data_IF_678795679118
#
_entry.id   IF_678795679118
#
_cell.length_a   1.000
_cell.length_b   1.000
_cell.length_c   1.000
_cell.angle_alpha   90.00
_cell.angle_beta   90.00
_cell.angle_gamma   90.00
#
_symmetry.space_group_name_H-M   'P 1'
#
loop_
_entity.id
_entity.type
_entity.pdbx_description
1 polymer ?
#
# COMPACT_ATOMS: atom_id res chain seq x y z
N UNK A 1 -10.57 9.61 -17.67
CA UNK A 1 -9.00 10.09 -17.77
C UNK A 1 -8.73 10.72 -16.71
N UNK A 2 -9.49 12.33 -16.25
CA UNK A 2 -9.17 13.16 -15.62
C UNK A 2 -8.72 12.26 -14.25
N UNK A 3 -9.60 11.13 -13.43
CA UNK A 3 -8.94 10.28 -12.48
C UNK A 3 -7.62 9.77 -11.96
N UNK A 4 -7.56 9.10 -13.25
CA UNK A 4 -6.36 8.89 -13.13
C UNK A 4 -5.16 9.63 -13.18
N UNK A 5 -5.53 10.94 -14.20
CA UNK A 5 -3.87 11.56 -14.01
C UNK A 5 -3.85 12.12 -12.89
N UNK A 6 -4.76 12.63 -11.99
CA UNK A 6 -4.68 13.26 -11.23
C UNK A 6 -4.31 12.00 -10.16
N UNK A 7 -4.80 10.70 -9.93
CA UNK A 7 -4.11 9.96 -9.11
C UNK A 7 -2.32 9.59 -9.29
N UNK A 8 -2.01 9.99 -10.68
CA UNK A 8 -0.81 9.49 -11.08
C UNK A 8 -0.05 10.78 -10.31
N UNK A 9 -0.47 12.10 -10.56
CA UNK A 9 0.12 13.14 -10.34
C UNK A 9 0.52 12.88 -8.82
N UNK A 10 -0.54 12.79 -7.77
CA UNK A 10 -0.58 12.74 -6.36
C UNK A 10 0.74 11.74 -5.86
N UNK A 11 0.20 10.93 -7.05
CA UNK A 11 1.62 9.64 -6.12
C UNK A 11 2.78 10.20 -6.29
N UNK A 12 3.21 11.14 -7.18
CA UNK A 12 4.67 11.56 -7.91
C UNK A 12 5.12 12.51 -6.61
N UNK A 13 4.22 13.35 -6.40
CA UNK A 13 4.11 14.53 -5.55
C UNK A 13 4.12 14.27 -4.11
N UNK A 14 3.90 12.62 -3.75
CA UNK A 14 4.16 11.89 -2.31
C UNK A 14 5.36 11.74 -2.63
N UNK A 15 6.05 11.34 -3.52
CA UNK A 15 7.18 9.56 -3.98
C UNK A 15 8.20 11.27 -3.36
N UNK A 16 7.89 12.35 -4.57
CA UNK A 16 9.19 13.43 -4.46
C UNK A 16 8.98 13.87 -2.82
N UNK A 17 8.19 14.74 -2.19
CA UNK A 17 8.23 15.08 -1.28
C UNK A 17 8.72 14.10 0.00
N UNK A 18 8.49 12.95 -0.02
CA UNK A 18 8.75 11.97 0.85
C UNK A 18 10.16 11.63 0.53
N UNK A 19 10.95 11.85 -0.48
CA UNK A 19 11.94 11.49 -0.49
C UNK A 19 13.14 12.81 -0.28
N UNK A 20 12.78 14.12 -0.68
CA UNK A 20 13.28 15.38 -0.62
C UNK A 20 13.19 15.72 1.15
N UNK A 21 11.84 15.20 2.34
CA UNK A 21 11.50 15.44 3.37
C UNK A 21 12.43 14.16 4.22
N UNK A 22 12.72 13.30 3.70
CA UNK A 22 13.70 11.83 4.44
C UNK A 22 15.19 12.00 4.35
N UNK A 23 15.47 12.84 3.10
CA UNK A 23 17.09 13.28 2.94
C UNK A 23 17.00 14.85 3.70
N UNK A 24 16.15 15.39 4.11
CA UNK A 24 16.58 16.65 4.74
C UNK A 24 16.23 16.28 6.73
N UNK A 25 15.27 15.51 6.72
CA UNK A 25 15.19 14.86 7.88
C UNK A 25 16.14 13.98 8.64
N UNK A 26 17.05 13.00 7.57
CA UNK A 26 17.57 12.10 8.20
C UNK A 26 16.93 10.67 9.17
N UNK A 27 17.74 9.78 9.13
CA UNK A 27 16.71 8.66 9.53
C UNK A 27 16.32 8.63 11.03
N UNK A 28 16.52 9.76 12.05
CA UNK A 28 16.33 9.52 13.60
C UNK A 28 15.46 10.49 13.83
N UNK A 29 15.04 11.53 12.88
CA UNK A 29 14.04 12.74 13.08
C UNK A 29 12.22 12.02 12.17
N UNK A 30 12.85 11.13 11.18
CA UNK A 30 12.30 10.45 10.08
C UNK A 30 11.51 9.27 10.65
N UNK A 31 12.17 8.85 11.27
CA UNK A 31 12.05 7.27 12.14
C UNK A 31 10.76 7.58 13.38
N UNK A 32 10.83 8.78 14.32
CA UNK A 32 10.17 8.71 15.04
C UNK A 32 8.81 9.69 14.45
N UNK A 33 8.73 10.22 13.36
CA UNK A 33 7.64 10.60 12.63
C UNK A 33 7.07 9.40 12.28
N UNK A 34 7.75 8.10 11.48
CA UNK A 34 7.01 7.04 10.96
C UNK A 34 6.04 6.18 12.20
N UNK A 35 7.03 6.24 13.01
CA UNK A 35 6.19 5.75 14.41
C UNK A 35 4.80 6.65 14.58
N UNK A 36 4.76 7.70 14.38
CA UNK A 36 3.55 8.86 15.02
C UNK A 36 2.28 7.92 13.31
N UNK A 37 3.30 8.32 12.48
CA UNK A 37 2.48 8.41 11.01
C UNK A 37 2.06 6.67 11.17
N UNK A 38 2.39 6.02 11.80
CA UNK A 38 1.99 4.58 11.68
C UNK A 38 0.17 4.19 12.47
N UNK A 39 -0.06 5.20 13.39
CA UNK A 39 -1.59 5.34 13.24
C UNK A 39 -2.47 6.29 12.70
N UNK A 40 -1.38 7.77 11.78
CA UNK A 40 -2.11 7.98 10.90
C UNK A 40 -2.75 7.09 9.63
N UNK A 41 -2.38 6.20 9.38
CA UNK A 41 -2.87 5.01 8.61
C UNK A 41 -4.37 4.89 9.05
N UNK A 42 -4.72 4.65 10.35
CA UNK A 42 -6.24 5.13 10.73
C UNK A 42 -7.05 5.92 10.22
N UNK A 43 -6.68 6.95 9.89
CA UNK A 43 -7.60 8.41 9.43
C UNK A 43 -8.32 8.10 7.91
N UNK A 44 -7.75 6.88 7.34
CA UNK A 44 -8.35 6.84 5.92
C UNK A 44 -9.48 5.86 5.93
N UNK A 45 -9.68 4.84 7.15
CA UNK A 45 -10.80 4.33 7.37
C UNK A 45 -11.64 4.86 7.89
N UNK A 46 -11.49 6.60 8.71
CA UNK A 46 -12.14 7.37 9.18
C UNK A 46 -13.16 8.00 7.82
N UNK A 47 -11.96 8.42 6.97
CA UNK A 47 -12.54 8.69 5.58
C UNK A 47 -14.02 7.42 4.97
N UNK A 48 -13.21 6.85 4.90
CA UNK A 48 -14.12 5.53 4.00
C UNK A 48 -14.81 4.38 5.03
N UNK A 49 -15.22 5.17 6.58
CA UNK A 49 -16.04 4.52 7.10
C UNK A 49 -17.17 3.83 6.21
N UNK A 50 -17.74 2.71 7.22
CA UNK A 50 -19.25 1.79 6.57
C UNK A 50 -20.40 3.39 6.33
N UNK A 51 -20.13 4.72 7.28
CA UNK A 51 -21.62 5.49 6.67
C UNK A 51 -21.29 5.96 5.90
N UNK A 52 -20.09 6.36 4.79
CA UNK A 52 -19.61 6.29 3.42
C UNK A 52 -19.78 5.57 2.48
N UNK A 53 -19.64 4.51 2.62
CA UNK A 53 -20.41 2.92 2.25
C UNK A 53 -21.97 2.72 2.14
N UNK A 54 -22.76 3.72 2.95
CA UNK A 54 -23.98 3.23 3.02
C UNK A 54 -24.22 4.55 2.19
N UNK A 55 -23.80 5.36 1.92
CA UNK A 55 -24.28 6.51 1.41
C UNK A 55 -24.10 6.37 -0.15
N UNK A 56 -23.15 5.48 -0.42
CA UNK A 56 -22.57 5.20 -2.11
C UNK A 56 -23.23 3.87 -2.47
N UNK A 57 -23.56 2.86 -1.36
CA UNK A 57 -24.63 1.80 -2.10
C UNK A 57 -26.45 1.79 -1.59
N UNK A 58 -26.81 2.79 -1.16
CA UNK A 58 -28.23 3.56 -0.94
C UNK A 58 -28.47 4.30 -1.91
N UNK A 59 -29.65 4.24 -2.74
CA UNK A 59 -30.75 4.98 -3.61
C UNK A 59 -30.66 6.21 -2.74
N UNK A 60 -31.80 7.02 -3.28
CA UNK A 60 -31.92 8.40 -3.01
C UNK A 60 -32.02 8.45 -1.44
N UNK A 61 -31.25 9.10 -0.74
CA UNK A 61 -31.28 9.21 0.37
C UNK A 61 -32.09 10.93 1.37
N UNK A 62 -32.51 10.51 1.83
CA UNK A 62 -33.37 11.90 2.01
C UNK A 62 -32.15 12.79 2.76
N UNK A 63 -32.31 14.13 2.69
CA UNK A 63 -31.40 15.20 2.96
C UNK A 63 -30.82 15.08 4.70
N UNK A 64 -32.35 15.02 5.24
CA UNK A 64 -32.04 14.50 7.18
C UNK A 64 -30.97 13.18 8.13
N UNK A 65 -31.23 12.22 6.27
CA UNK A 65 -30.53 10.82 6.79
C UNK A 65 -29.17 11.39 6.59
N UNK A 66 -28.41 12.09 5.33
CA UNK A 66 -27.20 12.46 4.94
C UNK A 66 -26.93 13.00 5.98
N UNK A 67 -27.14 14.04 6.73
CA UNK A 67 -26.59 15.46 8.22
C UNK A 67 -26.83 13.90 9.30
N UNK A 68 -27.47 12.99 9.64
CA UNK A 68 -27.53 11.94 10.50
C UNK A 68 -25.92 11.58 10.67
N UNK A 69 -25.73 10.99 9.18
CA UNK A 69 -25.02 10.27 8.59
C UNK A 69 -23.21 11.21 9.10
N UNK A 70 -23.50 12.21 8.27
CA UNK A 70 -22.48 12.94 8.57
C UNK A 70 -21.47 13.22 9.65
N UNK A 71 -22.93 13.73 10.49
CA UNK A 71 -22.67 13.63 11.90
C UNK A 71 -22.21 12.69 12.68
N UNK A 72 -22.42 11.42 12.42
CA UNK A 72 -21.70 10.87 13.34
C UNK A 72 -20.58 10.06 12.58
N UNK A 73 -20.28 10.07 11.39
CA UNK A 73 -18.57 10.25 11.09
C UNK A 73 -18.26 10.99 11.54
N UNK A 74 -18.41 12.69 11.30
CA UNK A 74 -18.02 13.33 12.44
C UNK A 74 -17.49 13.15 13.91
N UNK A 75 -18.33 12.44 14.25
CA UNK A 75 -18.47 12.25 16.00
C UNK A 75 -17.31 10.99 15.91
N UNK A 76 -17.39 9.71 15.06
CA UNK A 76 -16.03 8.71 15.14
C UNK A 76 -15.21 9.33 14.75
N UNK A 77 -14.99 10.26 14.27
CA UNK A 77 -13.18 11.19 13.85
C UNK A 77 -12.97 11.69 15.37
N UNK A 78 -13.99 12.46 15.83
CA UNK A 78 -13.91 13.11 17.54
C UNK A 78 -13.61 11.66 18.24
N UNK A 79 -14.04 10.68 18.60
CA UNK A 79 -13.99 9.50 19.23
C UNK A 79 -12.60 8.91 18.88
N UNK A 80 -11.84 9.01 17.77
CA UNK A 80 -10.58 8.19 17.17
C UNK A 80 -9.22 9.65 17.43
N UNK A 81 -9.58 10.25 17.56
CA UNK A 81 -9.23 11.51 17.51
C UNK A 81 -8.94 11.44 19.36
N UNK A 82 -9.70 11.63 19.83
CA UNK A 82 -9.51 11.12 21.56
C UNK A 82 -8.89 9.91 22.10
N UNK A 83 -8.86 8.60 21.58
CA UNK A 83 -8.35 7.96 21.62
C UNK A 83 -6.94 7.35 21.03
N UNK A 84 -6.60 8.35 19.97
CA UNK A 84 -5.24 8.28 19.26
C UNK A 84 -4.78 9.46 20.58
N UNK A 85 -4.98 10.65 21.05
CA UNK A 85 -4.50 11.52 21.59
C UNK A 85 -3.98 10.85 23.54
N UNK A 86 -5.03 10.66 23.83
CA UNK A 86 -4.80 9.36 25.00
C UNK A 86 -3.77 8.27 24.53
N UNK A 87 -3.67 7.82 23.74
CA UNK A 87 -2.41 6.81 23.63
C UNK A 87 -1.29 7.56 23.62
N UNK A 88 -0.72 9.03 23.63
CA UNK A 88 0.18 9.24 23.71
C UNK A 88 0.18 9.64 25.18
N UNK A 89 -0.44 9.44 26.24
CA UNK A 89 0.40 9.44 27.47
C UNK A 89 0.57 8.21 27.70
N UNK A 90 0.15 6.40 26.97
CA UNK A 90 0.80 5.87 27.60
C UNK A 90 2.13 5.44 26.38
N UNK A 91 2.16 5.71 25.12
CA UNK A 91 3.18 5.90 24.44
C UNK A 91 4.86 6.64 25.07
N UNK A 92 4.09 7.51 25.51
CA UNK A 92 5.28 8.38 26.50
C UNK A 92 5.59 7.16 27.57
N UNK A 93 5.18 6.09 28.41
CA UNK A 93 5.43 5.71 29.44
C UNK A 93 6.45 4.49 28.52
N UNK A 94 5.49 3.67 27.43
CA UNK A 94 6.03 2.36 26.62
C UNK A 94 7.25 2.76 26.02
N UNK A 95 7.38 3.77 25.63
CA UNK A 95 8.72 4.09 24.52
C UNK A 95 9.40 5.54 24.98
N UNK A 96 10.14 5.59 26.24
CA UNK A 96 10.52 6.95 26.84
C UNK A 96 11.46 7.90 25.70
N UNK A 97 11.99 7.15 24.81
CA UNK A 97 12.78 8.07 23.65
C UNK A 97 12.59 8.54 22.74
N UNK A 98 11.33 9.22 22.89
CA UNK A 98 11.47 10.58 21.77
C UNK A 98 9.96 11.39 21.85
N UNK A 99 9.39 12.65 20.99
CA UNK A 99 8.43 13.16 21.61
C UNK A 99 7.51 12.88 20.92
N UNK A 100 6.80 11.68 21.27
CA UNK A 100 5.47 10.80 20.88
C UNK A 100 4.42 12.16 20.88
N UNK A 101 4.26 12.28 22.30
CA UNK A 101 2.92 12.60 23.02
C UNK A 101 2.61 13.87 22.76
N UNK A 102 3.25 14.82 22.39
CA UNK A 102 2.84 16.42 21.80
C UNK A 102 2.11 15.84 20.28
N UNK A 103 3.34 15.01 18.88
CA UNK A 103 3.15 14.83 18.14
C UNK A 103 1.86 14.19 17.75
N UNK A 104 2.04 12.77 18.53
CA UNK A 104 0.45 12.39 18.96
C UNK A 104 -0.57 12.91 18.80
N UNK A 105 -0.80 14.32 19.42
CA UNK A 105 -1.99 15.24 20.03
C UNK A 105 -1.84 15.99 18.46
N UNK A 106 -1.50 16.51 17.90
CA UNK A 106 -1.44 17.31 16.56
C UNK A 106 -1.59 15.93 15.17
N UNK A 107 -1.42 14.56 15.34
CA UNK A 107 -1.54 14.16 14.35
C UNK A 107 -3.10 13.62 14.55
N UNK A 108 -3.36 13.32 15.97
CA UNK A 108 -5.17 12.90 16.56
C UNK A 108 -5.96 14.26 15.74
N UNK A 109 -5.76 15.24 15.09
CA UNK A 109 -6.36 16.49 14.37
C UNK A 109 -6.72 16.08 12.66
N UNK A 110 -6.17 14.76 12.36
CA UNK A 110 -6.38 14.92 11.04
C UNK A 110 -8.06 14.06 11.14
N UNK A 111 -7.94 13.05 12.21
CA UNK A 111 -9.16 12.08 12.80
C UNK A 111 -10.39 12.99 12.42
N UNK A 112 -10.71 13.82 12.83
CA UNK A 112 -12.06 14.47 12.92
C UNK A 112 -12.27 15.25 11.71
N UNK A 113 -11.32 15.57 11.04
CA UNK A 113 -11.02 16.24 9.82
C UNK A 113 -11.33 15.20 8.83
N UNK A 114 -11.19 14.22 8.58
CA UNK A 114 -10.82 12.94 7.68
C UNK A 114 -12.69 12.43 7.90
N UNK A 115 -13.03 12.46 9.39
CA UNK A 115 -14.61 12.30 9.63
C UNK A 115 -15.33 13.02 8.97
N UNK A 116 -15.13 14.16 8.99
CA UNK A 116 -16.08 15.45 8.33
C UNK A 116 -16.14 15.53 6.94
N UNK A 117 -15.32 14.74 6.21
CA UNK A 117 -15.21 14.61 4.64
C UNK A 117 -15.65 13.45 4.29
N UNK A 118 -15.82 12.34 4.88
CA UNK A 118 -16.00 11.22 4.55
C UNK A 118 -17.39 11.06 3.93
N UNK A 119 -18.65 11.72 4.07
CA UNK A 119 -19.84 11.75 3.86
C UNK A 119 -20.01 12.26 2.47
N UNK A 120 -19.66 13.26 2.50
CA UNK A 120 -19.94 14.67 1.52
C UNK A 120 -18.91 14.28 0.19
N UNK A 121 -17.80 13.65 0.78
CA UNK A 121 -16.73 13.15 -0.66
C UNK A 121 -18.15 11.92 -1.11
N UNK A 122 -18.32 10.85 -0.56
CA UNK A 122 -19.29 10.09 -0.79
C UNK A 122 -20.51 10.16 -1.25
N UNK A 123 -20.86 11.45 -1.22
CA UNK A 123 -22.31 12.29 -1.74
C UNK A 123 -21.99 12.95 -2.69
N UNK A 124 -20.80 13.18 -3.26
CA UNK A 124 -20.02 14.28 -4.63
C UNK A 124 -19.36 13.23 -5.63
N UNK A 125 -19.34 11.94 -5.25
CA UNK A 125 -19.10 10.69 -5.92
C UNK A 125 -20.10 9.94 -6.71
N UNK A 126 -20.93 9.83 -5.56
CA UNK A 126 -22.70 9.31 -6.14
C UNK A 126 -23.48 10.34 -7.16
N UNK A 127 -22.83 11.91 -7.12
CA UNK A 127 -23.25 12.78 -7.87
C UNK A 127 -22.51 12.77 -9.33
N UNK A 128 -21.13 11.31 -9.43
CA UNK A 128 -20.17 11.43 -10.28
C UNK A 128 -19.72 13.01 -10.60
N UNK A 129 -19.47 13.85 -9.74
CA UNK A 129 -18.36 15.16 -8.97
C UNK A 129 -17.03 14.40 -8.99
N UNK A 130 -16.20 13.19 -9.28
CA UNK A 130 -15.06 12.84 -8.98
C UNK A 130 -14.26 13.39 -9.09
N UNK A 131 -14.10 14.01 -10.17
CA UNK A 131 -13.29 15.17 -10.52
C UNK A 131 -13.01 16.37 -9.74
N UNK A 132 -14.27 16.71 -8.96
CA UNK A 132 -13.71 18.07 -8.05
C UNK A 132 -13.41 17.58 -6.86
N UNK A 133 -13.60 15.98 -6.39
CA UNK A 133 -13.12 15.43 -5.71
C UNK A 133 -11.59 15.35 -5.73
N UNK A 134 -11.50 14.81 -6.91
CA UNK A 134 -9.79 14.72 -7.02
C UNK A 134 -8.78 15.77 -7.65
N UNK A 135 -9.55 16.87 -7.81
CA UNK A 135 -8.88 18.12 -7.65
C UNK A 135 -8.43 18.86 -6.39
N UNK A 136 -9.53 18.89 -5.35
CA UNK A 136 -9.53 19.24 -4.39
C UNK A 136 -8.63 18.59 -3.21
N UNK A 137 -8.44 17.44 -3.26
CA UNK A 137 -7.50 16.44 -3.16
C UNK A 137 -6.21 16.49 -3.23
N UNK A 138 -5.74 16.61 -5.32
CA UNK A 138 -4.65 17.50 -5.74
C UNK A 138 -4.08 18.21 -4.91
N UNK A 139 -4.42 19.60 -5.14
CA UNK A 139 -4.50 20.58 -4.24
C UNK A 139 -3.72 20.32 -2.74
N UNK A 140 -4.79 19.63 -1.84
CA UNK A 140 -4.45 19.35 -0.45
C UNK A 140 -2.98 18.32 -0.47
N UNK A 141 -2.78 17.69 -1.35
CA UNK A 141 -1.35 16.81 -1.38
C UNK A 141 -0.15 17.75 -1.77
N UNK A 142 -0.48 19.04 -2.29
CA UNK A 142 0.62 19.56 -3.12
C UNK A 142 0.76 20.53 -1.66
N UNK A 143 -0.17 21.03 -1.01
CA UNK A 143 -0.37 21.80 0.37
C UNK A 143 0.48 20.93 1.39
N UNK A 144 0.44 19.87 1.74
CA UNK A 144 1.11 19.45 2.61
C UNK A 144 2.12 18.78 2.42
N UNK A 145 2.45 18.54 0.88
CA UNK A 145 4.08 17.98 0.47
C UNK A 145 4.91 19.86 0.52
N UNK A 146 4.75 20.89 0.00
CA UNK A 146 5.20 21.76 0.46
C UNK A 146 5.47 22.59 1.50
N UNK A 147 3.92 22.31 2.99
CA UNK A 147 4.55 22.35 4.22
C UNK A 147 5.65 21.71 4.66
N UNK A 148 5.21 20.24 4.74
CA UNK A 148 6.41 19.27 4.98
C UNK A 148 7.74 19.41 5.00
N UNK A 149 8.10 20.00 3.57
CA UNK A 149 9.30 20.46 2.87
C UNK A 149 9.65 21.72 3.59
N UNK A 150 9.16 22.56 3.42
CA UNK A 150 9.11 24.05 4.42
C UNK A 150 9.79 23.46 5.46
N UNK A 151 8.89 23.57 6.58
CA UNK A 151 8.93 22.89 7.82
C UNK A 151 10.42 21.96 8.26
N UNK A 152 10.40 20.75 7.35
CA UNK A 152 12.22 20.22 7.19
C UNK A 152 12.66 21.03 7.23
N UNK A 153 13.38 22.04 5.85
CA UNK A 153 14.00 22.99 5.54
C UNK A 153 14.09 24.20 6.72
N UNK A 154 13.53 24.47 7.97
CA UNK A 154 12.98 25.36 8.53
C UNK A 154 14.12 24.45 10.06
N UNK A 155 13.85 22.66 10.18
CA UNK A 155 14.00 22.72 11.44
C UNK A 155 13.59 22.21 12.48
N UNK A 156 12.24 22.09 11.66
CA UNK A 156 11.20 21.00 12.81
C UNK A 156 11.20 20.02 12.66
N UNK A 157 12.23 19.14 12.56
CA UNK A 157 12.45 17.58 12.73
C UNK A 157 10.99 16.88 12.32
N UNK A 158 10.68 16.06 13.13
CA UNK A 158 9.61 14.93 12.64
C UNK A 158 8.05 15.41 12.56
N UNK A 159 8.15 16.73 13.49
CA UNK A 159 6.66 18.29 13.05
C UNK A 159 6.38 17.69 11.73
N UNK A 160 7.49 18.24 11.03
CA UNK A 160 7.46 18.68 9.61
C UNK A 160 6.48 17.36 8.76
N UNK A 161 6.37 16.31 8.76
CA UNK A 161 5.61 15.20 8.37
C UNK A 161 4.56 15.09 8.68
N UNK A 162 4.35 15.03 10.17
CA UNK A 162 2.71 15.37 10.90
C UNK A 162 1.97 16.11 10.50
N UNK A 163 2.34 17.35 10.53
CA UNK A 163 2.03 18.78 9.68
C UNK A 163 1.47 18.20 8.27
N UNK A 164 2.53 17.94 7.44
CA UNK A 164 2.30 17.74 5.97
C UNK A 164 0.66 16.92 6.45
N UNK A 165 0.20 15.60 7.06
CA UNK A 165 -1.01 15.09 7.22
C UNK A 165 -2.19 15.65 7.39
N UNK A 166 -1.84 16.67 8.64
CA UNK A 166 -2.56 17.50 9.45
C UNK A 166 -3.38 18.81 7.97
N UNK A 167 -2.33 19.22 7.25
CA UNK A 167 -2.72 19.86 6.40
C UNK A 167 -3.20 19.62 4.96
N UNK A 168 -3.20 18.53 4.69
CA UNK A 168 -3.67 17.44 3.59
C UNK A 168 -4.95 17.47 4.23
N UNK A 169 -5.40 17.17 5.11
CA UNK A 169 -6.73 16.90 5.79
C UNK A 169 -7.65 18.10 6.39
N UNK A 170 -6.97 19.17 6.35
CA UNK A 170 -7.57 20.55 6.75
C UNK A 170 -7.69 20.81 5.34
N UNK A 171 -6.83 21.51 4.29
CA UNK A 171 -7.10 21.70 3.09
C UNK A 171 -7.90 20.88 2.35
N UNK A 172 -8.31 19.50 2.33
CA UNK A 172 -8.96 18.49 1.69
C UNK A 172 -10.95 18.83 2.66
N UNK A 173 -10.45 18.76 3.90
CA UNK A 173 -11.87 19.54 4.48
C UNK A 173 -12.38 20.86 4.21
N UNK A 174 -11.83 21.69 3.87
CA UNK A 174 -12.00 23.26 3.12
C UNK A 174 -12.19 23.01 1.88
N UNK A 175 -11.93 22.31 0.84
CA UNK A 175 -12.21 22.24 -0.31
C UNK A 175 -13.23 21.93 -0.06
N UNK A 176 -13.64 20.49 0.53
CA UNK A 176 -14.85 20.19 -0.10
C UNK A 176 -15.92 20.80 0.85
N UNK A 177 -15.94 21.81 1.77
CA UNK A 177 -16.23 22.36 2.20
C UNK A 177 -16.99 23.55 1.30
N UNK A 178 -16.24 23.62 0.65
CA UNK A 178 -16.61 25.27 -0.44
C UNK A 178 -17.08 24.60 -1.59
N UNK A 179 -17.32 23.64 -1.75
CA UNK A 179 -18.03 22.76 -2.98
C UNK A 179 -19.18 22.35 -2.53
N UNK A 180 -19.48 23.06 -1.16
CA UNK A 180 -21.26 22.70 -0.98
C UNK A 180 -21.47 21.34 -0.55
N UNK A 181 -20.46 20.36 -0.97
CA UNK A 181 -20.74 19.07 -0.47
C UNK A 181 -21.41 18.59 0.96
N UNK A 182 -21.21 19.79 1.91
CA UNK A 182 -21.32 19.05 3.50
C UNK A 182 -22.96 18.93 3.46
N UNK A 183 -23.77 18.45 4.24
CA UNK A 183 -25.03 17.82 4.22
C UNK A 183 -24.92 19.49 5.43
N UNK A 184 -26.14 20.12 5.60
CA UNK A 184 -26.50 20.97 6.68
C UNK A 184 -27.90 20.59 6.67
N UNK A 185 -28.52 21.02 8.13
CA UNK A 185 -29.98 21.25 8.42
C UNK A 185 -30.45 20.33 9.45
N UNK A 186 -31.59 19.61 9.26
CA UNK A 186 -31.60 19.00 10.72
C UNK A 186 -31.34 17.13 10.32
N UNK A 187 -30.94 16.78 11.58
CA UNK A 187 -30.46 15.14 11.41
C UNK A 187 -31.86 14.75 11.36
N UNK A 188 -31.90 13.01 11.03
CA UNK A 188 -33.09 12.37 11.24
C UNK A 188 -32.68 11.59 12.61
N UNK A 189 -33.86 11.28 12.93
CA UNK A 189 -34.03 10.94 14.33
C UNK A 189 -33.25 9.24 14.07
N UNK A 190 -32.56 9.13 15.06
CA UNK A 190 -31.99 7.86 15.61
C UNK A 190 -32.79 6.37 14.94
N UNK A 191 -33.90 6.21 15.04
CA UNK A 191 -34.51 5.21 14.49
C UNK A 191 -34.42 5.20 13.04
N UNK A 192 -34.62 5.98 12.06
CA UNK A 192 -34.53 6.09 10.86
C UNK A 192 -32.88 5.72 10.34
N UNK A 193 -31.71 6.03 11.12
CA UNK A 193 -30.59 5.76 10.95
C UNK A 193 -30.05 4.36 11.33
N UNK A 194 -30.57 3.46 12.32
CA UNK A 194 -30.21 2.53 13.09
C UNK A 194 -29.59 1.21 12.71
N UNK A 195 -30.50 0.71 11.79
CA UNK A 195 -30.04 -0.32 10.47
C UNK A 195 -29.57 0.01 9.83
N UNK A 196 -28.95 1.11 9.57
CA UNK A 196 -27.78 1.33 8.64
C UNK A 196 -26.60 0.92 8.81
N UNK A 197 -26.84 1.06 11.01
CA UNK A 197 -25.06 1.28 11.35
C UNK A 197 -24.68 -0.30 11.50
N UNK A 198 -25.33 -1.19 11.74
CA UNK A 198 -24.57 -2.67 12.25
C UNK A 198 -24.02 -3.03 10.76
N UNK A 199 -23.67 -2.75 9.47
CA UNK A 199 -23.13 -2.98 8.41
C UNK A 199 -22.06 -2.43 8.26
N UNK A 200 -22.40 -0.89 8.76
CA UNK A 200 -21.13 0.33 8.81
C UNK A 200 -20.08 0.07 9.77
N UNK A 201 -20.52 -1.02 11.08
CA UNK A 201 -19.73 -1.16 12.31
C UNK A 201 -18.94 -2.55 11.89
N UNK A 202 -19.97 -3.36 10.88
CA UNK A 202 -18.81 -4.81 10.76
C UNK A 202 -17.60 -4.90 9.70
N UNK A 203 -18.06 -3.62 8.54
CA UNK A 203 -17.30 -3.08 8.01
C UNK A 203 -15.72 -2.43 8.57
N UNK A 204 -16.08 -1.49 9.76
CA UNK A 204 -15.52 -0.56 9.76
C UNK A 204 -13.86 -1.08 11.21
N UNK A 205 -14.89 -2.32 11.46
CA UNK A 205 -14.00 -3.45 12.34
C UNK A 205 -12.90 -3.82 11.59
N UNK A 206 -13.53 -4.34 10.64
CA UNK A 206 -12.38 -5.46 9.86
C UNK A 206 -11.52 -4.61 9.21
N UNK A 207 -11.53 -3.51 8.69
CA UNK A 207 -10.21 -2.54 8.41
C UNK A 207 -9.60 -2.23 9.37
N UNK A 208 -10.04 -1.67 10.75
CA UNK A 208 -9.13 -1.64 11.86
C UNK A 208 -8.41 -2.79 12.14
N UNK A 209 -8.70 -4.19 12.49
CA UNK A 209 -8.34 -5.88 12.86
C UNK A 209 -6.81 -5.68 11.58
N UNK A 210 -7.58 -5.32 10.07
CA UNK A 210 -6.43 -5.47 9.21
C UNK A 210 -5.71 -4.37 8.87
N UNK A 211 -5.78 -3.26 9.74
CA UNK A 211 -4.79 -1.99 9.52
C UNK A 211 -3.29 -2.61 11.00
N UNK A 212 -4.60 -2.68 11.89
CA UNK A 212 -3.65 -3.21 13.38
C UNK A 212 -2.19 -4.58 12.90
N UNK A 213 -2.50 -4.91 12.33
CA UNK A 213 -1.68 -6.58 11.96
C UNK A 213 -0.40 -5.93 10.59
N UNK A 214 -0.73 -4.47 9.75
CA UNK A 214 0.02 -4.27 8.81
C UNK A 214 0.92 -2.92 9.60
N UNK A 215 0.70 -1.95 10.70
CA UNK A 215 1.25 -1.03 10.93
C UNK A 215 2.46 -1.25 12.68
N UNK A 216 2.12 -2.73 12.95
CA UNK A 216 2.19 -3.34 13.99
C UNK A 216 4.13 -3.70 14.58
N UNK A 217 4.40 -4.14 12.74
CA UNK A 217 5.84 -4.45 12.71
C UNK A 217 6.83 -2.82 12.71
N UNK A 218 6.11 -1.57 12.56
CA UNK A 218 6.61 -0.38 12.76
C UNK A 218 6.94 0.27 14.13
N UNK A 219 5.85 0.16 14.81
CA UNK A 219 5.85 0.12 16.23
C UNK A 219 6.77 -0.35 17.15
N UNK A 220 7.09 -2.00 16.97
CA UNK A 220 7.50 -2.90 17.23
C UNK A 220 9.52 -3.11 16.93
N UNK A 221 9.44 -2.28 15.64
CA UNK A 221 11.22 -1.88 15.40
C UNK A 221 11.85 -0.64 16.53
N UNK A 222 10.55 0.61 16.53
CA UNK A 222 11.02 2.01 17.15
C UNK A 222 10.89 1.11 18.38
N UNK A 223 10.15 0.16 19.41
CA UNK A 223 9.93 0.27 20.63
C UNK A 223 10.95 -0.55 21.17
N UNK A 224 11.50 -1.54 20.00
CA UNK A 224 12.90 -2.60 20.70
C UNK A 224 14.04 -1.87 20.22
N UNK A 225 14.14 -0.90 18.88
CA UNK A 225 15.45 -0.69 18.66
C UNK A 225 15.72 0.68 19.12
N UNK A 226 15.79 1.24 18.20
CA UNK A 226 15.35 2.84 18.11
C UNK A 226 14.81 3.53 17.07
N UNK A 227 14.52 5.19 17.48
CA UNK A 227 13.55 5.62 16.23
C UNK A 227 14.51 5.66 14.72
N UNK A 228 15.89 5.53 14.84
CA UNK A 228 16.36 5.70 13.87
C UNK A 228 16.15 4.65 12.78
N UNK A 229 16.46 3.18 13.44
CA UNK A 229 16.65 1.72 13.27
C UNK A 229 15.03 1.68 12.55
N UNK A 230 14.08 2.16 13.25
CA UNK A 230 12.11 2.09 12.91
C UNK A 230 12.52 2.63 11.10
N UNK A 231 13.10 4.57 11.16
CA UNK A 231 13.07 5.19 10.26
C UNK A 231 13.68 3.97 9.11
N UNK A 232 15.09 3.73 9.11
CA UNK A 232 15.40 2.85 8.17
C UNK A 232 14.80 1.87 7.84
N UNK A 233 14.08 0.73 8.27
CA UNK A 233 12.90 -0.51 8.25
C UNK A 233 12.02 0.60 7.47
N UNK A 234 11.31 1.23 7.83
CA UNK A 234 10.16 1.99 7.13
C UNK A 234 10.59 2.30 5.55
N UNK A 235 11.65 3.43 5.41
CA UNK A 235 12.36 3.67 4.08
C UNK A 235 12.12 2.39 3.06
N UNK A 236 13.07 0.98 3.77
CA UNK A 236 13.36 0.66 2.94
C UNK A 236 12.20 -0.90 2.98
N UNK A 237 11.07 -0.72 3.50
CA UNK A 237 9.97 -1.07 3.52
C UNK A 237 9.15 -0.57 2.16
N UNK A 238 9.14 0.77 2.12
CA UNK A 238 8.39 1.11 1.12
C UNK A 238 9.23 1.04 0.02
N UNK A 239 10.39 1.03 -0.22
CA UNK A 239 10.82 0.98 -1.53
C UNK A 239 10.62 -0.43 -1.80
N UNK A 240 10.54 -1.60 -1.09
CA UNK A 240 9.93 -2.85 -1.62
C UNK A 240 8.23 -2.78 -1.62
N UNK A 241 7.29 -2.44 -1.17
CA UNK A 241 6.04 -2.35 -1.19
C UNK A 241 5.97 -0.95 -2.63
N UNK A 242 6.27 -0.25 -2.66
CA UNK A 242 5.73 0.59 -3.76
C UNK A 242 5.64 0.04 -5.21
N UNK A 243 6.59 -0.82 -5.60
CA UNK A 243 6.46 -1.45 -7.54
C UNK A 243 5.34 -3.04 -7.04
N UNK A 244 5.59 -3.32 -5.80
CA UNK A 244 4.76 -4.28 -5.70
C UNK A 244 2.88 -4.16 -5.54
N UNK A 245 2.73 -2.46 -5.11
CA UNK A 245 1.12 -2.18 -4.97
C UNK A 245 0.65 -1.87 -6.23
N UNK A 246 2.08 -1.08 -6.86
CA UNK A 246 1.56 -0.71 -8.66
C UNK A 246 1.40 -2.12 -9.10
N UNK A 247 2.09 -2.94 -9.25
CA UNK A 247 1.84 -4.27 -10.11
C UNK A 247 0.92 -5.13 -9.51
N UNK A 248 0.62 -5.22 -8.28
CA UNK A 248 -0.71 -5.90 -7.82
C UNK A 248 -2.05 -5.04 -7.92
N UNK A 249 -2.05 -4.26 -7.57
CA UNK A 249 -3.33 -3.08 -8.66
C UNK A 249 -3.36 -3.45 -9.81
N UNK A 250 -2.69 -2.93 -10.58
CA UNK A 250 -2.77 -3.25 -12.14
C UNK A 250 -3.14 -4.66 -12.63
N UNK A 251 -2.24 -5.88 -11.95
CA UNK A 251 -2.87 -7.10 -12.78
C UNK A 251 -4.07 -7.71 -12.12
N UNK A 252 -4.82 -7.22 -10.57
CA UNK A 252 -5.43 -7.49 -9.65
C UNK A 252 -6.69 -7.36 -10.68
N UNK A 253 -6.68 -6.26 -11.59
CA UNK A 253 -8.05 -6.00 -12.31
C UNK A 253 -8.24 -6.93 -13.41
N UNK A 254 -7.15 -7.38 -13.83
CA UNK A 254 -7.25 -8.33 -15.00
C UNK A 254 -7.88 -9.86 -14.28
N UNK A 255 -6.70 -10.34 -13.49
CA UNK A 255 -7.08 -11.91 -12.66
C UNK A 255 -8.38 -11.90 -11.89
N UNK A 256 -8.84 -11.10 -11.35
CA UNK A 256 -10.16 -11.18 -10.97
C UNK A 256 -11.16 -11.82 -11.64
N UNK A 257 -11.51 -10.92 -12.93
CA UNK A 257 -12.02 -11.16 -13.68
C UNK A 257 -11.84 -12.78 -15.02
N UNK A 258 -10.77 -12.72 -14.48
CA UNK A 258 -9.66 -14.14 -15.39
C UNK A 258 -10.39 -15.15 -14.90
N UNK A 259 -10.52 -15.05 -13.53
CA UNK A 259 -11.17 -16.03 -12.65
C UNK A 259 -12.13 -16.22 -12.66
N UNK A 260 -13.04 -15.57 -12.35
CA UNK A 260 -14.67 -15.49 -12.56
C UNK A 260 -15.15 -16.15 -13.83
N UNK A 261 -14.62 -15.88 -15.17
CA UNK A 261 -14.61 -15.87 -16.64
C UNK A 261 -14.46 -17.75 -16.60
N UNK A 262 -13.39 -18.10 -15.50
CA UNK A 262 -13.09 -19.47 -15.80
C UNK A 262 -13.95 -20.53 -15.85
N UNK A 263 -14.82 -21.53 -16.54
CA UNK A 263 -15.16 -22.43 -16.11
C UNK A 263 -13.88 -23.75 -15.96
N UNK A 264 -14.06 -24.80 -15.11
CA UNK A 264 -13.54 -25.82 -14.37
C UNK A 264 -12.00 -26.12 -14.87
N UNK A 265 -12.01 -26.38 -16.13
CA UNK A 265 -10.74 -27.08 -16.86
C UNK A 265 -9.87 -25.40 -16.84
N UNK A 266 -10.31 -24.25 -17.28
CA UNK A 266 -9.59 -23.25 -17.61
C UNK A 266 -8.83 -22.40 -16.32
N UNK A 267 -8.97 -22.94 -15.02
CA UNK A 267 -9.01 -21.83 -13.89
C UNK A 267 -7.17 -22.54 -13.87
N UNK A 268 -7.06 -24.17 -14.05
CA UNK A 268 -5.53 -24.38 -13.78
C UNK A 268 -4.62 -23.15 -14.58
N UNK A 269 -5.11 -23.42 -15.93
CA UNK A 269 -4.21 -22.24 -17.21
C UNK A 269 -4.14 -20.81 -16.72
N UNK A 270 -5.37 -20.20 -16.28
CA UNK A 270 -5.41 -18.60 -15.69
C UNK A 270 -4.60 -18.54 -14.25
N UNK A 271 -4.45 -19.58 -13.80
CA UNK A 271 -4.11 -19.02 -12.53
C UNK A 271 -2.35 -19.08 -12.73
N UNK A 272 -1.91 -20.36 -13.66
CA UNK A 272 -0.57 -20.29 -14.20
C UNK A 272 0.10 -19.06 -14.88
N UNK A 273 -0.87 -18.21 -15.69
CA UNK A 273 -0.89 -16.86 -16.60
C UNK A 273 -0.14 -16.11 -15.35
N UNK A 274 -1.49 -16.21 -14.66
CA UNK A 274 -1.04 -14.95 -13.43
C UNK A 274 0.01 -14.76 -12.55
N UNK A 275 0.35 -16.31 -12.13
CA UNK A 275 1.52 -16.17 -11.81
C UNK A 275 2.47 -15.72 -12.36
N UNK A 276 2.86 -15.91 -13.65
CA UNK A 276 3.67 -15.67 -14.44
C UNK A 276 3.75 -13.89 -14.85
N UNK A 277 3.18 -13.55 -14.98
CA UNK A 277 2.56 -12.13 -15.37
C UNK A 277 2.97 -11.80 -14.21
N UNK A 278 2.67 -11.57 -13.09
CA UNK A 278 3.11 -11.18 -11.59
C UNK A 278 4.12 -11.15 -11.11
N UNK A 279 4.79 -12.73 -11.42
CA UNK A 279 6.58 -13.03 -11.21
C UNK A 279 7.32 -11.71 -11.93
N UNK A 280 6.66 -11.99 -13.44
CA UNK A 280 8.09 -11.21 -15.17
C UNK A 280 7.64 -9.92 -14.80
N UNK A 281 6.92 -9.04 -14.08
CA UNK A 281 7.06 -7.64 -13.59
C UNK A 281 7.56 -7.46 -12.28
N UNK A 282 7.16 -8.22 -11.15
CA UNK A 282 7.83 -8.01 -9.83
C UNK A 282 8.74 -8.28 -9.43
N UNK A 283 9.05 -9.46 -9.70
CA UNK A 283 10.84 -10.24 -9.64
C UNK A 283 12.07 -9.02 -10.10
N UNK A 284 11.89 -8.47 -11.08
CA UNK A 284 13.14 -7.97 -11.65
C UNK A 284 13.24 -6.65 -11.21
N UNK A 285 12.28 -6.03 -10.65
CA UNK A 285 12.33 -4.37 -10.23
C UNK A 285 12.85 -4.94 -9.01
N UNK A 286 12.00 -5.89 -8.20
CA UNK A 286 12.38 -6.26 -6.54
C UNK A 286 14.01 -6.59 -6.98
N UNK A 287 14.60 -7.35 -7.76
CA UNK A 287 15.75 -7.82 -7.33
C UNK A 287 16.73 -6.77 -7.89
N UNK A 288 16.14 -6.07 -9.02
CA UNK A 288 17.57 -5.11 -8.95
C UNK A 288 17.66 -3.91 -7.93
N UNK A 289 15.92 -4.02 -7.17
CA UNK A 289 15.64 -2.78 -6.19
C UNK A 289 17.15 -3.56 -4.97
N UNK A 290 17.54 -5.00 -4.84
CA UNK A 290 18.01 -5.34 -3.62
C UNK A 290 19.67 -5.15 -4.44
N UNK A 291 19.97 -5.89 -5.16
CA UNK A 291 21.02 -5.95 -5.90
C UNK A 291 21.95 -4.50 -6.10
N UNK A 292 20.82 -3.31 -6.60
CA UNK A 292 21.49 -2.02 -6.29
C UNK A 292 21.23 -1.26 -5.23
N UNK A 293 21.03 -1.52 -4.01
CA UNK A 293 20.28 -1.39 -2.77
C UNK A 293 21.18 -0.32 -2.24
N UNK A 294 22.56 -0.32 -1.86
CA UNK A 294 23.29 0.66 -1.96
C UNK A 294 23.37 1.90 -2.62
N UNK A 295 23.69 1.60 -4.22
CA UNK A 295 23.25 2.91 -4.85
C UNK A 295 22.20 3.70 -5.08
N UNK A 296 20.91 2.83 -5.38
CA UNK A 296 19.93 3.25 -4.76
C UNK A 296 19.56 4.05 -3.81
N UNK A 297 19.71 3.78 -2.37
CA UNK A 297 19.74 4.04 -1.40
C UNK A 297 20.05 5.64 -1.02
N UNK A 298 21.71 5.65 -1.90
CA UNK A 298 22.27 6.35 -1.46
C UNK A 298 21.88 7.74 -2.20
N UNK A 299 21.49 7.71 -3.34
CA UNK A 299 20.99 8.32 -4.45
C UNK A 299 19.53 9.29 -4.07
N UNK A 300 18.65 8.24 -2.90
CA UNK A 300 17.50 9.30 -3.12
C UNK A 300 17.70 10.10 -2.01
N UNK A 301 18.21 8.92 -0.65
CA UNK A 301 18.37 9.31 0.67
C UNK A 301 19.23 9.67 1.41
N UNK A 302 20.97 9.46 0.56
CA UNK A 302 21.67 10.12 1.00
C UNK A 302 23.01 9.03 2.16
N UNK A 303 24.19 9.60 2.86
CA UNK A 303 24.84 8.61 3.41
C UNK A 303 24.11 8.20 4.22
N UNK A 304 23.18 8.98 5.19
CA UNK A 304 22.77 8.61 6.22
C UNK A 304 21.70 7.69 6.53
N UNK A 305 20.95 6.96 4.93
CA UNK A 305 20.48 5.91 5.09
C UNK A 305 20.76 4.33 4.85
N UNK A 306 22.24 4.49 4.61
CA UNK A 306 22.89 3.61 4.58
C UNK A 306 22.46 2.01 5.17
N UNK A 307 22.11 1.96 6.62
CA UNK A 307 21.47 0.70 6.84
C UNK A 307 20.40 0.34 6.49
N UNK A 308 19.73 1.72 5.55
CA UNK A 308 18.11 1.12 5.05
C UNK A 308 18.92 0.44 3.92
N UNK A 309 19.85 1.09 3.06
CA UNK A 309 20.57 -0.07 2.02
C UNK A 309 20.89 -1.72 2.43
N UNK A 310 21.16 -1.85 3.68
CA UNK A 310 21.12 -3.37 4.50
C UNK A 310 20.10 -3.86 4.63
N UNK A 311 19.18 -3.44 4.62
CA UNK A 311 17.91 -4.29 5.41
C UNK A 311 17.50 -4.57 3.65
N UNK A 312 16.89 -3.57 3.03
CA UNK A 312 16.19 -3.58 1.46
C UNK A 312 16.35 -5.04 0.89
N UNK A 313 17.84 -5.89 0.94
CA UNK A 313 18.28 -6.92 -0.17
C UNK A 313 16.86 -7.63 0.37
N UNK A 314 16.74 -8.04 1.39
CA UNK A 314 16.31 -9.74 2.49
C UNK A 314 14.32 -8.72 2.33
N UNK A 315 14.39 -7.37 2.11
CA UNK A 315 12.72 -7.03 1.72
C UNK A 315 12.34 -7.20 0.20
N UNK A 316 13.59 -7.02 -0.32
CA UNK A 316 13.13 -7.36 -1.72
C UNK A 316 13.02 -8.76 -2.00
N UNK A 317 13.38 -9.44 -0.94
CA UNK A 317 13.63 -11.25 -1.32
C UNK A 317 11.65 -11.59 -0.59
N UNK A 318 11.49 -10.88 0.31
CA UNK A 318 9.99 -11.28 0.57
C UNK A 318 9.26 -10.73 -0.03
N UNK A 319 9.37 -9.43 -0.70
CA UNK A 319 8.36 -8.63 -1.74
C UNK A 319 8.11 -9.69 -2.87
N UNK A 320 9.32 -10.63 -2.96
CA UNK A 320 9.03 -11.44 -4.17
C UNK A 320 8.41 -13.07 -4.25
N UNK A 321 8.35 -13.32 -3.09
CA UNK A 321 7.50 -14.23 -2.29
C UNK A 321 5.98 -13.93 -2.03
N UNK A 322 5.83 -12.59 -1.48
CA UNK A 322 4.62 -11.81 -1.42
C UNK A 322 3.54 -11.55 -3.10
N UNK A 323 4.80 -11.74 -4.00
CA UNK A 323 4.00 -11.33 -5.53
C UNK A 323 3.87 -12.53 -5.89
N UNK A 324 4.50 -13.82 -5.62
CA UNK A 324 3.42 -15.39 -5.38
C UNK A 324 1.69 -15.17 -5.23
N UNK A 325 1.89 -14.73 -3.94
CA UNK A 325 1.00 -15.00 -2.99
C UNK A 325 -0.06 -14.05 -3.44
N UNK A 326 0.06 -13.06 -4.20
CA UNK A 326 -0.89 -12.44 -4.78
C UNK A 326 -2.25 -13.06 -5.84
N UNK A 327 -1.74 -13.79 -6.35
CA UNK A 327 -2.52 -14.87 -7.12
C UNK A 327 -3.48 -16.05 -6.01
N UNK A 328 -3.04 -16.70 -5.24
CA UNK A 328 -3.93 -17.02 -4.22
C UNK A 328 -4.94 -15.83 -3.59
N UNK A 329 -4.52 -14.91 -3.44
CA UNK A 329 -5.47 -14.03 -2.99
C UNK A 329 -6.41 -13.26 -3.79
N UNK A 330 -6.29 -13.17 -5.10
CA UNK A 330 -7.49 -12.83 -6.01
C UNK A 330 -7.91 -14.36 -6.32
N UNK A 331 -7.79 -15.38 -6.51
CA UNK A 331 -8.20 -16.56 -6.55
C UNK A 331 -9.61 -16.82 -5.23
N UNK A 332 -9.39 -16.18 -3.96
CA UNK A 332 -10.13 -16.42 -3.29
C UNK A 332 -10.99 -15.42 -3.27
N UNK A 333 -11.08 -14.26 -3.95
CA UNK A 333 -11.94 -13.01 -4.21
C UNK A 333 -12.37 -13.27 -5.42
N UNK A 334 -12.34 -14.06 -6.33
CA UNK A 334 -13.15 -14.42 -7.78
C UNK A 334 -13.62 -15.60 -7.21
N UNK A 335 -13.52 -16.88 -6.19
CA UNK A 335 -13.95 -17.97 -6.00
C UNK A 335 -15.39 -17.83 -5.00
N UNK A 336 -15.45 -16.54 -4.45
CA UNK A 336 -16.14 -15.80 -3.13
C UNK A 336 -15.80 -16.98 -2.27
N UNK A 337 -14.59 -17.23 -1.79
CA UNK A 337 -14.23 -17.85 -0.82
C UNK A 337 -13.53 -17.18 -0.07
N UNK A 338 -13.49 -15.25 0.16
CA UNK A 338 -13.28 -14.81 1.55
C UNK A 338 -13.37 -15.03 2.63
N UNK A 339 -13.93 -15.51 3.28
CA UNK A 339 -14.43 -16.31 4.48
C UNK A 339 -12.93 -17.17 4.70
N UNK A 340 -12.52 -18.11 3.91
CA UNK A 340 -11.11 -18.87 4.31
C UNK A 340 -10.27 -17.99 3.93
N UNK A 341 -9.96 -16.81 3.10
CA UNK A 341 -9.18 -15.80 3.22
C UNK A 341 -8.94 -15.26 4.40
N UNK A 342 -10.25 -14.48 5.41
CA UNK A 342 -10.03 -13.92 6.64
C UNK A 342 -9.46 -15.21 7.31
N UNK A 343 -9.75 -16.47 7.49
CA UNK A 343 -9.72 -17.19 8.46
C UNK A 343 -8.10 -17.61 8.09
N UNK A 344 -7.14 -17.48 7.29
CA UNK A 344 -6.06 -17.36 6.32
C UNK A 344 -5.00 -16.30 6.97
N UNK A 345 -5.90 -14.85 6.86
CA UNK A 345 -4.69 -13.99 7.70
C UNK A 345 -4.74 -14.03 9.07
N UNK A 346 -5.73 -14.94 9.54
CA UNK A 346 -5.76 -15.01 11.29
C UNK A 346 -4.62 -15.94 11.43
N UNK A 347 -3.96 -16.81 10.63
CA UNK A 347 -3.01 -17.80 10.78
C UNK A 347 -1.56 -17.03 10.31
N UNK A 348 -1.90 -16.51 9.38
CA UNK A 348 -0.42 -15.92 8.29
C UNK A 348 0.19 -14.61 9.24
N UNK A 349 -0.76 -13.80 9.64
CA UNK A 349 -0.45 -12.79 10.44
C UNK A 349 0.25 -12.96 12.00
N UNK A 350 -0.30 -13.43 12.75
CA UNK A 350 0.36 -13.77 14.10
C UNK A 350 1.84 -14.38 13.45
N UNK A 351 2.08 -15.49 12.75
CA UNK A 351 2.80 -16.41 12.35
C UNK A 351 4.34 -15.13 11.78
N UNK A 352 3.58 -14.64 10.67
CA UNK A 352 4.50 -13.08 10.62
C UNK A 352 5.35 -12.00 12.07
N UNK A 353 4.05 -12.14 12.79
CA UNK A 353 4.38 -11.37 13.83
C UNK A 353 5.20 -11.67 14.46
N UNK A 354 4.67 -13.20 15.28
CA UNK A 354 5.71 -14.07 15.88
C UNK A 354 7.38 -14.48 15.86
N UNK A 355 7.33 -14.88 14.66
CA UNK A 355 8.77 -14.72 13.69
C UNK A 355 9.57 -13.18 14.09
N UNK A 356 8.76 -12.14 13.13
CA UNK A 356 9.54 -11.06 13.87
C UNK A 356 10.12 -10.81 15.52
N UNK A 357 9.08 -11.18 16.53
CA UNK A 357 9.62 -10.95 18.09
C UNK A 357 10.54 -12.07 18.07
N UNK A 358 10.39 -13.23 17.84
CA UNK A 358 11.70 -14.36 18.05
C UNK A 358 12.97 -13.90 17.19
N UNK A 359 12.98 -12.87 16.25
CA UNK A 359 14.05 -12.21 15.58
C UNK A 359 14.76 -11.11 15.93
N UNK A 360 13.99 -10.67 16.99
CA UNK A 360 13.99 -9.30 17.87
C UNK A 360 15.93 -9.49 18.35
N UNK A 361 16.65 -10.80 18.86
CA UNK A 361 17.63 -10.77 19.35
C UNK A 361 19.14 -10.57 18.52
N UNK A 362 18.58 -11.05 16.97
CA UNK A 362 19.31 -11.04 16.25
C UNK A 362 19.63 -9.81 15.48
N UNK A 363 18.98 -8.92 16.08
CA UNK A 363 18.80 -7.34 15.74
C UNK A 363 18.02 -6.95 14.13
N UNK A 364 18.23 -6.04 13.81
CA UNK A 364 17.03 -5.44 12.38
C UNK A 364 17.53 -6.26 11.63
N UNK A 365 18.65 -6.65 10.97
CA UNK A 365 19.26 -7.59 10.35
C UNK A 365 18.23 -8.82 9.85
N UNK A 366 18.28 -9.84 11.75
CA UNK A 366 17.50 -10.83 11.87
C UNK A 366 16.51 -10.81 10.82
N UNK A 367 15.74 -9.73 12.29
CA UNK A 367 14.03 -9.74 11.56
C UNK A 367 13.72 -9.35 10.10
N UNK A 368 14.58 -8.77 9.41
CA UNK A 368 14.23 -8.57 8.09
C UNK A 368 14.58 -10.33 7.61
N UNK A 369 15.79 -10.75 7.69
CA UNK A 369 15.77 -12.18 7.02
C UNK A 369 14.31 -13.01 7.88
N UNK A 370 13.83 -13.31 9.01
CA UNK A 370 13.07 -13.78 9.27
C UNK A 370 11.35 -13.05 8.68
N UNK A 371 11.46 -12.03 8.12
CA UNK A 371 10.61 -11.31 7.54
C UNK A 371 10.52 -12.20 5.96
N UNK A 372 11.59 -12.34 5.51
CA UNK A 372 11.87 -12.59 4.05
C UNK A 372 11.10 -14.26 4.55
N UNK A 373 12.05 -15.06 5.21
CA UNK A 373 11.68 -16.49 5.24
C UNK A 373 10.41 -17.10 5.49
N UNK A 374 9.66 -15.87 6.47
CA UNK A 374 8.27 -16.47 6.79
C UNK A 374 7.58 -15.86 5.52
N UNK A 375 7.86 -14.79 5.13
CA UNK A 375 7.36 -14.38 3.67
C UNK A 375 7.39 -16.01 2.55
N UNK A 376 8.45 -16.67 2.40
CA UNK A 376 8.66 -17.51 1.60
C UNK A 376 8.55 -18.98 1.94
N UNK A 377 8.17 -19.39 3.10
CA UNK A 377 7.69 -20.39 3.82
C UNK A 377 5.84 -19.90 3.81
N UNK A 378 5.47 -18.80 3.50
CA UNK A 378 4.09 -18.72 3.54
C UNK A 378 3.24 -19.30 2.37
N UNK A 379 4.09 -18.73 1.63
CA UNK A 379 3.46 -18.87 0.12
C UNK A 379 3.08 -20.38 -0.36
N UNK A 380 3.73 -21.73 0.07
CA UNK A 380 3.06 -22.77 -0.28
C UNK A 380 1.85 -22.85 0.70
N UNK A 381 1.62 -22.81 2.06
CA UNK A 381 0.80 -23.44 2.71
C UNK A 381 -1.00 -22.18 2.33
N UNK A 382 -0.52 -21.05 1.62
CA UNK A 382 -1.48 -19.63 0.93
C UNK A 382 -1.98 -20.82 -0.03
N UNK A 383 -1.05 -20.96 -1.19
CA UNK A 383 -1.31 -21.80 -2.20
C UNK A 383 -2.58 -22.59 -1.99
N UNK A 384 -1.70 -23.87 -1.09
CA UNK A 384 -2.92 -25.15 -0.58
C UNK A 384 -3.75 -24.73 -0.29
N UNK A 385 -3.94 -23.63 0.79
CA UNK A 385 -5.44 -23.16 1.51
C UNK A 385 -6.23 -22.27 0.51
N UNK A 386 -5.57 -21.95 -0.87
CA UNK A 386 -6.68 -20.85 -1.99
C UNK A 386 -7.46 -21.83 -2.48
N UNK A 387 -6.13 -23.07 -3.41
CA UNK A 387 -6.66 -23.84 -4.29
C UNK A 387 -7.17 -25.13 -3.72
N UNK A 388 -7.17 -25.19 -2.67
CA UNK A 388 -7.94 -26.77 -2.37
C UNK A 388 -9.22 -26.86 -3.16
N UNK A 389 -9.26 -27.87 -3.57
CA UNK A 389 -10.93 -28.47 -4.42
C UNK A 389 -10.70 -27.97 -5.92
N UNK A 390 -9.45 -27.08 -6.43
CA UNK A 390 -9.52 -26.54 -8.11
C UNK A 390 -8.64 -27.32 -8.68
N UNK A 391 -8.02 -28.59 -8.64
CA UNK A 391 -7.10 -28.90 -9.36
C UNK A 391 -5.69 -28.75 -9.21
N UNK A 392 -5.52 -27.33 -9.49
CA UNK A 392 -4.41 -26.53 -9.37
C UNK A 392 -3.23 -27.66 -8.60
N UNK A 393 -2.05 -28.30 -8.72
CA UNK A 393 -0.89 -28.62 -8.57
C UNK A 393 -0.12 -27.54 -7.80
N UNK A 394 0.83 -27.94 -7.11
CA UNK A 394 1.78 -26.93 -6.29
C UNK A 394 3.14 -27.07 -7.98
N UNK A 395 3.54 -27.80 -8.52
CA UNK A 395 4.05 -27.83 -9.34
C UNK A 395 3.90 -26.78 -10.81
N UNK A 396 2.36 -26.19 -10.59
CA UNK A 396 1.81 -25.01 -11.44
C UNK A 396 2.59 -23.74 -11.13
N UNK A 397 2.83 -23.53 -9.51
CA UNK A 397 3.31 -22.66 -8.96
C UNK A 397 4.75 -22.56 -9.05
N UNK A 398 5.38 -23.26 -8.63
CA UNK A 398 6.78 -23.43 -9.34
C UNK A 398 6.84 -22.88 -10.93
N UNK A 399 6.32 -23.98 -11.80
CA UNK A 399 7.00 -23.71 -13.22
C UNK A 399 6.18 -22.89 -13.84
N UNK A 400 5.42 -22.09 -13.28
CA UNK A 400 4.83 -20.40 -13.40
C UNK A 400 5.58 -19.24 -13.26
N UNK A 401 6.69 -19.85 -12.29
CA UNK A 401 7.88 -18.54 -11.80
C UNK A 401 9.32 -18.69 -12.14
N UNK A 402 9.25 -19.38 -12.87
CA UNK A 402 11.03 -19.99 -13.86
C UNK A 402 10.67 -18.56 -14.93
N UNK A 403 10.00 -18.09 -15.87
CA UNK A 403 10.32 -17.02 -16.42
C UNK A 403 10.54 -16.12 -15.68
N UNK A 404 9.74 -15.37 -14.10
CA UNK A 404 10.56 -14.42 -13.54
C UNK A 404 11.68 -14.30 -12.85
N UNK A 405 11.75 -15.77 -12.55
CA UNK A 405 12.82 -16.25 -11.87
C UNK A 405 14.27 -15.56 -12.90
N UNK A 406 14.41 -16.17 -13.87
CA UNK A 406 15.04 -15.88 -15.45
C UNK A 406 15.19 -14.62 -15.83
N UNK A 407 14.27 -13.91 -15.77
CA UNK A 407 13.95 -12.85 -16.06
C UNK A 407 15.24 -11.40 -15.08
N UNK A 408 14.44 -11.64 -13.50
CA UNK A 408 14.60 -11.19 -12.81
C UNK A 408 16.78 -11.76 -12.39
N UNK A 409 16.84 -13.12 -12.61
CA UNK A 409 18.64 -13.56 -12.98
C UNK A 409 19.22 -12.64 -13.72
N UNK A 410 18.61 -12.26 -15.18
CA UNK A 410 18.93 -11.56 -16.20
C UNK A 410 19.65 -10.17 -15.68
N UNK A 411 18.38 -9.68 -15.43
CA UNK A 411 18.07 -8.24 -14.57
C UNK A 411 18.85 -8.28 -13.90
N UNK A 412 19.39 -8.85 -12.56
CA UNK A 412 21.01 -8.47 -11.73
C UNK A 412 21.94 -8.50 -12.05
N UNK A 413 22.22 -9.69 -12.85
CA UNK A 413 23.50 -10.06 -13.62
C UNK A 413 24.02 -8.55 -15.08
N UNK A 414 23.27 -8.66 -15.56
CA UNK A 414 23.37 -7.56 -16.50
C UNK A 414 23.91 -6.62 -15.93
N UNK A 415 22.74 -5.78 -14.89
CA UNK A 415 23.10 -4.61 -14.10
C UNK A 415 24.43 -4.68 -12.83
N UNK A 416 24.55 -5.67 -12.44
CA UNK A 416 26.08 -6.00 -11.61
C UNK A 416 27.23 -5.66 -12.74
N UNK A 417 26.95 -6.22 -14.00
CA UNK A 417 28.30 -6.21 -14.92
C UNK A 417 28.44 -4.95 -15.05
N UNK A 418 27.26 -3.99 -15.98
CA UNK A 418 27.33 -2.78 -16.26
C UNK A 418 27.74 -2.17 -15.05
N UNK A 419 27.50 -2.16 -13.87
CA UNK A 419 28.00 -1.61 -12.51
C UNK A 419 29.29 -1.71 -12.38
N UNK A 420 29.68 -2.32 -12.54
CA UNK A 420 31.59 -2.87 -12.60
C UNK A 420 32.05 -2.21 -13.55
N UNK A 421 31.31 -1.76 -14.49
CA UNK A 421 32.47 -1.14 -16.01
C UNK A 421 32.11 0.32 -15.69
N UNK A 422 30.71 0.97 -15.06
CA UNK A 422 29.74 1.93 -15.60
C UNK A 422 31.06 3.31 -14.73
N UNK A 423 31.18 4.41 -15.09
CA UNK A 423 31.15 5.42 -14.64
C UNK A 423 31.24 6.00 -13.29
N UNK A 424 31.99 6.97 -12.22
CA UNK A 424 32.02 6.91 -11.02
C UNK A 424 30.78 7.87 -10.35
N UNK A 425 29.88 8.32 -11.58
CA UNK A 425 29.03 9.41 -11.18
C UNK A 425 27.79 8.48 -10.21
N UNK A 426 26.81 8.76 -9.14
CA UNK A 426 26.14 8.78 -8.75
C UNK A 426 24.63 8.33 -9.16
N UNK A 427 24.52 9.16 -10.17
CA UNK A 427 22.86 9.02 -11.17
C UNK A 427 23.66 7.76 -12.06
N UNK A 428 24.83 7.64 -13.02
CA UNK A 428 25.07 6.76 -13.85
C UNK A 428 25.50 5.41 -12.93
N UNK A 429 25.61 4.94 -11.97
CA UNK A 429 25.59 4.17 -11.32
C UNK A 429 24.39 3.78 -10.93
N UNK A 430 23.46 4.19 -11.35
CA UNK A 430 22.23 3.53 -10.73
C UNK A 430 21.07 3.67 -11.75
N UNK A 431 21.04 4.74 -13.02
CA UNK A 431 20.12 4.18 -13.94
C UNK A 431 20.72 3.63 -15.13
N UNK A 432 22.08 3.69 -15.14
CA UNK A 432 22.41 3.02 -16.30
C UNK A 432 22.61 1.17 -15.90
N UNK A 433 23.28 0.47 -14.78
CA UNK A 433 22.58 -0.68 -14.79
C UNK A 433 21.20 -1.19 -14.53
N UNK A 434 20.66 -0.15 -13.95
CA UNK A 434 19.20 -0.34 -13.39
C UNK A 434 18.33 -0.91 -15.30
N UNK A 435 18.49 0.40 -15.99
CA UNK A 435 18.04 0.40 -17.32
C UNK A 435 18.33 -0.65 -18.15
N UNK A 436 19.76 -1.10 -18.23
CA UNK A 436 20.44 -2.28 -18.97
C UNK A 436 19.53 -3.70 -18.53
N UNK A 437 19.53 -3.82 -16.99
CA UNK A 437 19.21 -4.81 -16.48
C UNK A 437 17.34 -5.35 -16.75
N UNK A 438 16.64 -4.00 -16.75
CA UNK A 438 15.27 -3.76 -17.17
C UNK A 438 14.95 -4.39 -18.60
N UNK A 439 16.08 -4.14 -19.35
CA UNK A 439 15.80 -3.94 -21.16
C UNK A 439 16.40 -5.40 -21.15
N UNK A 440 17.25 -6.52 -20.45
CA UNK A 440 17.32 -7.79 -20.16
C UNK A 440 16.45 -8.39 -19.91
N UNK A 441 15.70 -7.91 -18.61
CA UNK A 441 14.65 -8.69 -18.03
C UNK A 441 13.64 -8.36 -18.99
N UNK A 442 13.34 -7.82 -20.06
CA UNK A 442 12.55 -7.84 -20.88
C UNK A 442 12.42 -8.52 -22.18
N UNK A 443 13.58 -8.78 -22.86
CA UNK A 443 14.50 -9.66 -23.55
C UNK A 443 14.06 -11.15 -23.18
N UNK A 444 14.12 -11.39 -22.14
CA UNK A 444 14.25 -12.39 -21.57
C UNK A 444 12.70 -12.60 -21.36
N UNK A 445 11.72 -11.77 -20.64
CA UNK A 445 10.36 -11.99 -20.43
C UNK A 445 9.89 -12.33 -22.06
N UNK A 446 10.26 -11.39 -23.40
CA UNK A 446 9.85 -11.51 -24.90
C UNK A 446 10.15 -13.10 -25.22
N UNK A 447 10.83 -13.79 -24.64
CA UNK A 447 11.51 -15.21 -25.36
C UNK A 447 10.59 -15.87 -24.97
N UNK A 448 9.28 -15.88 -23.75
CA UNK A 448 8.60 -16.39 -23.35
C UNK A 448 7.29 -16.61 -24.41
N UNK A 449 6.34 -17.51 -24.88
CA UNK A 449 5.29 -17.35 -25.97
C UNK A 449 3.89 -16.46 -25.04
N UNK A 450 4.04 -16.58 -23.79
CA UNK A 450 2.93 -15.89 -22.94
C UNK A 450 2.95 -14.63 -22.70
N UNK A 451 4.41 -14.05 -22.93
CA UNK A 451 4.41 -13.00 -23.10
C UNK A 451 4.25 -11.92 -24.20
N UNK A 452 4.78 -12.80 -25.31
CA UNK A 452 4.23 -12.57 -26.75
C UNK A 452 2.71 -12.35 -27.05
N UNK A 453 1.90 -13.16 -26.41
CA UNK A 453 0.40 -13.58 -26.55
C UNK A 453 -0.41 -11.99 -25.83
N UNK A 454 0.49 -11.76 -25.28
CA UNK A 454 -0.18 -10.39 -24.51
C UNK A 454 0.01 -9.19 -24.88
N UNK A 455 1.36 -9.11 -25.52
CA UNK A 455 2.41 -7.97 -26.71
C UNK A 455 1.41 -8.02 -27.87
N UNK A 456 1.18 -9.18 -28.23
CA UNK A 456 0.58 -9.37 -29.94
C UNK A 456 -1.04 -8.54 -29.57
N UNK A 457 -1.75 -8.57 -28.42
CA UNK A 457 -2.98 -8.89 -28.24
C UNK A 457 -3.08 -7.43 -28.17
N UNK A 458 -2.73 -6.66 -27.51
CA UNK A 458 -2.88 -4.89 -27.17
C UNK A 458 -2.30 -4.42 -28.66
N UNK A 459 -2.46 -5.05 -30.17
CA UNK A 459 -2.56 -4.14 -31.48
C UNK A 459 -4.10 -3.78 -30.93
N UNK A 460 -4.42 -2.59 -31.76
CA UNK A 460 -5.55 -2.33 -31.70
C UNK A 460 -6.55 -2.47 -32.33
N UNK A 461 -6.89 -3.84 -32.59
CA UNK A 461 -7.36 -4.16 -33.66
C UNK A 461 -7.66 -5.85 -33.69
N UNK A 462 -7.50 -6.16 -32.27
CA UNK A 462 -7.32 -7.67 -31.81
C UNK A 462 -8.26 -8.50 -31.16
N UNK A 463 -9.58 -7.89 -30.68
CA UNK A 463 -10.36 -8.31 -29.86
C UNK A 463 -11.92 -8.87 -31.22
N UNK A 464 -11.48 -9.83 -31.80
CA UNK A 464 -12.55 -10.81 -32.97
C UNK A 464 -12.86 -11.36 -31.76
N UNK A 465 -14.17 -11.05 -30.86
CA UNK A 465 -15.30 -11.76 -30.20
C UNK A 465 -15.54 -12.93 -31.34
N UNK A 466 -15.37 -13.92 -31.41
CA UNK A 466 -15.90 -15.31 -31.61
C UNK A 466 -17.29 -15.22 -30.81
N UNK A 467 -18.39 -14.82 -31.89
CA UNK A 467 -19.19 -14.81 -31.64
C UNK A 467 -19.73 -16.47 -31.81
N UNK A 468 -19.84 -17.12 -30.82
CA UNK A 468 -20.53 -18.48 -30.97
C UNK A 468 -22.07 -18.47 -30.99
N UNK A 469 -22.51 -18.63 -33.02
CA UNK A 469 -23.68 -18.55 -32.93
C UNK A 469 -23.91 -20.26 -33.86
N UNK A 470 -24.18 -21.28 -33.31
CA UNK A 470 -24.71 -21.77 -33.61
C UNK A 470 -26.38 -22.23 -32.64
N UNK A 471 -27.33 -22.39 -32.82
CA UNK A 471 -28.32 -22.79 -33.51
C UNK A 471 -28.90 -24.08 -33.00
#
# INVERSE_FOLDING_TARGET
>A
MISLTGTAFRACVQISANIVTARILGPDAYGVAAVVLALAVLVEPVRTNGFASVVLRSGDLAAPVLVALHRMSARLGWVLAAAVGCTGGVLLIAVPHGPYGPLLVVIAIAFPLAGRVAVPVASLVRRQQVGRVVAVESVAVVLGAVTAITLAAAGAGPFAMIAQVVVLWAATATGIAALRGTPTGRAAPWAAVRSMTGAARDLSLVQVVSLAARTGDRVLVAAVFSPAVAGLWVQAMQLMTLPLDQIGAAVQRVAVPAFTAAGPDGVRRRYRRIVQTVTLMAWPVLALLGALAGPVVGLLFGAAWAGSAEILPFLAAAGGAQALGFAAVWYFVASGRSGRQVRWAFVSQPVLLGALVVALPWGVHGMAAAYAVVCAGLVVPSFLVATRGSGIRLRDLGSSAVPGALAAAAAVLVALAVRSAAPSGAVAAVFLPAGTGMVAAVLVAAAFPAVRAVATGLRPGGVTVEGGTAR
#
